data_IF_929007799251
#
_entry.id   IF_929007799251
#
_cell.length_a   1.000
_cell.length_b   1.000
_cell.length_c   1.000
_cell.angle_alpha   90.00
_cell.angle_beta   90.00
_cell.angle_gamma   90.00
#
_symmetry.space_group_name_H-M   'P 1'
#
loop_
_entity.id
_entity.type
_entity.pdbx_description
1 polymer ?
#
# COMPACT_ATOMS: atom_id res chain seq x y z
N UNK A 1 4.40 4.47 -8.42
CA UNK A 1 3.65 4.67 -7.27
C UNK A 1 2.36 3.52 -7.30
N UNK A 2 2.62 3.02 -6.24
CA UNK A 2 2.21 1.29 -6.15
C UNK A 2 0.31 1.37 -5.82
N UNK A 3 -0.31 1.52 -7.05
CA UNK A 3 -2.05 1.55 -6.86
C UNK A 3 -2.94 0.08 -6.76
N UNK A 4 -3.07 0.35 -5.69
CA UNK A 4 -4.55 -0.53 -6.18
C UNK A 4 -5.58 0.38 -5.26
N UNK A 5 -6.44 1.32 -5.61
CA UNK A 5 -7.47 1.71 -5.32
C UNK A 5 -8.55 2.21 -6.02
N UNK A 6 -9.24 1.70 -6.14
CA UNK A 6 -10.81 1.98 -6.78
C UNK A 6 -10.90 3.56 -7.43
N UNK A 7 -10.63 3.98 -8.93
CA UNK A 7 -10.81 4.49 -9.76
C UNK A 7 -12.21 4.99 -9.94
N UNK A 8 -12.76 4.31 -9.80
CA UNK A 8 -14.26 4.08 -11.11
C UNK A 8 -14.92 5.53 -9.95
N UNK A 9 -15.67 6.60 -10.88
CA UNK A 9 -15.85 7.71 -10.63
C UNK A 9 -14.86 8.95 -10.52
N UNK A 10 -13.82 8.59 -11.26
CA UNK A 10 -12.35 9.71 -10.27
C UNK A 10 -11.65 9.81 -12.52
N UNK A 11 -12.26 9.28 -13.23
CA UNK A 11 -11.76 9.29 -14.33
C UNK A 11 -11.78 10.67 -15.14
N UNK A 12 -12.73 11.40 -14.73
CA UNK A 12 -13.15 12.89 -15.34
C UNK A 12 -12.43 14.23 -14.45
N UNK A 13 -11.91 14.08 -13.22
CA UNK A 13 -11.18 14.57 -12.10
C UNK A 13 -10.01 15.67 -12.80
N UNK A 14 -10.05 16.87 -12.74
CA UNK A 14 -9.05 18.48 -13.01
C UNK A 14 -8.46 18.55 -11.79
N UNK A 15 -6.90 17.99 -11.98
CA UNK A 15 -6.21 18.93 -10.63
C UNK A 15 -5.57 20.08 -11.55
N UNK A 16 -5.50 21.42 -10.46
CA UNK A 16 -5.05 22.59 -11.00
C UNK A 16 -3.77 22.55 -9.68
N UNK A 17 -2.42 22.48 -10.57
CA UNK A 17 -0.79 22.43 -9.65
C UNK A 17 -0.50 24.10 -9.46
N UNK A 18 -1.12 24.75 -10.70
CA UNK A 18 -0.68 26.21 -11.21
C UNK A 18 -0.15 27.03 -9.82
N UNK A 19 -0.16 26.94 -8.33
CA UNK A 19 -0.11 27.62 -7.63
C UNK A 19 0.86 26.61 -6.59
N UNK A 20 1.59 25.66 -6.51
CA UNK A 20 2.21 24.62 -5.65
C UNK A 20 2.90 23.48 -6.39
N UNK A 21 4.13 23.19 -6.50
CA UNK A 21 4.93 22.57 -6.97
C UNK A 21 4.67 20.73 -5.90
N UNK A 22 3.73 21.19 -5.25
CA UNK A 22 3.38 20.09 -3.79
C UNK A 22 1.61 19.79 -4.04
N UNK A 23 0.92 20.79 -4.45
CA UNK A 23 -0.58 20.39 -4.25
C UNK A 23 -0.95 21.04 -5.32
N UNK A 24 -1.91 20.04 -5.96
CA UNK A 24 -2.77 20.31 -6.35
C UNK A 24 -4.13 20.19 -6.49
N UNK A 25 -5.39 21.23 -6.65
CA UNK A 25 -6.22 21.02 -5.82
C UNK A 25 -7.02 20.71 -6.99
N UNK A 26 -8.19 19.58 -6.97
CA UNK A 26 -9.31 19.72 -7.45
C UNK A 26 -10.29 20.25 -7.81
N UNK A 27 -10.72 20.59 -9.30
CA UNK A 27 -11.98 21.64 -9.54
C UNK A 27 -13.11 20.44 -9.77
N UNK A 28 -14.32 21.44 -9.10
CA UNK A 28 -15.64 20.90 -10.13
C UNK A 28 -15.78 21.41 -11.27
N UNK A 29 -15.86 20.23 -12.47
CA UNK A 29 -16.55 20.15 -13.53
C UNK A 29 -17.66 21.15 -13.88
N UNK A 30 -18.19 21.88 -14.69
CA UNK A 30 -19.80 22.12 -14.28
C UNK A 30 -20.19 22.18 -15.75
N UNK A 31 -21.16 21.48 -16.20
CA UNK A 31 -21.70 20.85 -15.66
C UNK A 31 -21.80 19.20 -15.52
N UNK A 32 -21.70 18.42 -14.24
CA UNK A 32 -21.42 17.28 -14.17
C UNK A 32 -22.52 16.61 -12.97
N UNK A 33 -22.54 15.55 -13.25
CA UNK A 33 -23.69 15.26 -12.55
C UNK A 33 -22.89 14.21 -11.21
N UNK A 34 -21.76 13.89 -11.20
CA UNK A 34 -20.84 13.08 -10.31
C UNK A 34 -19.87 14.07 -9.38
N UNK A 35 -19.76 15.14 -9.30
CA UNK A 35 -18.57 16.15 -9.01
C UNK A 35 -18.49 16.01 -7.51
N UNK A 36 -19.18 15.38 -6.30
CA UNK A 36 -18.99 15.60 -5.61
C UNK A 36 -17.93 15.24 -4.89
N UNK A 37 -17.08 13.81 -4.83
CA UNK A 37 -16.31 13.73 -4.35
C UNK A 37 -14.51 14.27 -4.90
N UNK A 38 -14.59 15.29 -4.41
CA UNK A 38 -12.82 16.19 -4.43
C UNK A 38 -11.70 15.16 -3.95
N UNK A 39 -11.00 14.78 -4.62
CA UNK A 39 -9.80 14.44 -3.78
C UNK A 39 -8.33 15.30 -4.21
N UNK A 40 -7.98 16.52 -3.48
CA UNK A 40 -6.82 17.58 -3.71
C UNK A 40 -5.53 15.97 -3.72
N UNK A 41 -4.77 16.38 -4.31
CA UNK A 41 -3.31 15.69 -4.49
C UNK A 41 -2.16 16.38 -3.84
N UNK A 42 -1.64 15.99 -2.77
CA UNK A 42 -0.69 16.37 -2.11
C UNK A 42 1.03 15.18 -2.23
N UNK A 43 1.92 16.29 -2.54
CA UNK A 43 3.25 15.80 -2.09
C UNK A 43 3.94 15.96 -0.99
N UNK A 44 4.23 14.68 -0.36
CA UNK A 44 4.80 15.38 0.73
C UNK A 44 6.42 14.78 1.05
N UNK A 45 7.19 15.33 1.76
CA UNK A 45 8.24 14.08 2.07
C UNK A 45 7.78 13.23 3.36
N UNK A 46 8.75 12.02 3.10
CA UNK A 46 8.48 11.52 4.63
C UNK A 46 9.26 10.27 4.38
N UNK A 47 10.59 10.54 5.48
CA UNK A 47 11.15 9.91 5.89
C UNK A 47 12.96 9.65 4.57
N UNK A 48 12.50 10.83 3.83
CA UNK A 48 13.68 11.13 2.50
C UNK A 48 12.96 10.66 1.25
N UNK A 49 12.05 10.25 1.48
CA UNK A 49 11.26 9.94 -0.20
C UNK A 49 9.92 10.49 -0.13
N UNK A 50 9.56 10.41 -1.51
CA UNK A 50 8.72 11.36 -2.20
C UNK A 50 6.60 10.32 -1.93
N UNK A 51 6.49 11.08 -0.93
CA UNK A 51 4.93 10.38 -0.89
C UNK A 51 3.44 10.92 -1.50
N UNK A 52 2.55 10.22 -2.32
CA UNK A 52 1.51 11.32 -2.77
C UNK A 52 0.35 10.67 -1.38
N UNK A 53 -0.39 11.82 -1.64
CA UNK A 53 -1.83 11.64 -0.80
C UNK A 53 -2.93 11.76 -1.95
N UNK A 54 -3.76 11.21 -2.20
CA UNK A 54 -5.24 11.50 -2.95
C UNK A 54 -6.44 10.92 -1.97
N UNK A 55 -6.86 12.29 -1.26
CA UNK A 55 -8.00 12.30 -0.66
C UNK A 55 -7.60 11.76 0.82
N UNK A 56 -8.01 10.73 0.92
CA UNK A 56 -7.87 9.98 2.54
C UNK A 56 -6.45 8.88 2.40
N UNK A 57 -5.90 8.22 0.89
CA UNK A 57 -4.89 7.58 0.45
C UNK A 57 -3.95 7.83 0.68
N UNK A 58 -3.08 7.75 1.32
CA UNK A 58 -1.42 7.78 1.14
C UNK A 58 -0.52 6.47 0.56
N UNK A 59 0.19 6.75 -0.85
CA UNK A 59 1.17 6.22 -1.32
C UNK A 59 2.55 6.23 -1.35
N UNK A 60 3.12 5.55 -1.29
CA UNK A 60 4.43 5.29 -1.39
C UNK A 60 5.04 4.82 -2.69
N UNK A 61 6.83 5.25 -2.94
CA UNK A 61 7.35 4.93 -4.00
C UNK A 61 7.37 3.41 -4.13
N UNK A 62 7.27 2.93 -5.60
CA UNK A 62 7.52 1.23 -5.94
C UNK A 62 8.68 0.84 -4.81
N UNK A 63 9.48 1.70 -5.74
CA UNK A 63 11.37 0.94 -5.08
C UNK A 63 11.63 1.79 -3.35
N UNK A 64 10.47 2.00 -2.54
CA UNK A 64 10.96 2.08 -1.44
C UNK A 64 10.24 0.90 -0.55
N UNK A 65 9.57 -0.06 -1.25
CA UNK A 65 9.20 -1.11 -0.94
C UNK A 65 9.86 -2.46 -0.82
N UNK A 66 10.66 -2.66 0.32
CA UNK A 66 11.75 -3.17 0.67
C UNK A 66 11.39 -5.08 0.35
N UNK A 67 12.01 -5.94 0.63
CA UNK A 67 12.16 -7.34 0.20
C UNK A 67 12.14 -7.75 1.74
N UNK A 68 10.63 -8.59 2.09
CA UNK A 68 10.65 -9.71 3.47
C UNK A 68 11.97 -10.19 3.21
N UNK A 69 12.38 -9.77 4.52
CA UNK A 69 13.51 -10.76 5.02
C UNK A 69 13.87 -11.97 5.28
N UNK A 70 14.19 -13.29 4.79
CA UNK A 70 14.09 -14.54 5.12
C UNK A 70 14.82 -14.80 6.65
N UNK A 71 13.97 -16.02 6.87
CA UNK A 71 14.01 -16.03 8.06
C UNK A 71 12.91 -15.15 9.09
N UNK A 72 13.06 -15.07 10.26
CA UNK A 72 12.65 -14.24 11.07
C UNK A 72 13.07 -12.98 11.38
N UNK A 73 11.66 -11.70 10.82
CA UNK A 73 12.58 -10.29 11.31
C UNK A 73 11.19 -9.46 11.95
N UNK A 74 11.30 -8.02 12.02
CA UNK A 74 10.54 -7.63 12.76
C UNK A 74 9.95 -6.27 12.02
N UNK A 75 8.86 -5.60 11.60
CA UNK A 75 7.89 -4.83 11.13
C UNK A 75 7.89 -3.87 12.22
N UNK A 76 8.03 -2.35 12.47
CA UNK A 76 7.51 -1.42 12.94
C UNK A 76 6.60 -0.57 12.26
N UNK A 77 5.33 -0.79 12.72
CA UNK A 77 4.43 0.48 12.36
C UNK A 77 4.20 1.32 13.52
N UNK A 78 4.29 2.53 12.31
CA UNK A 78 4.46 4.10 12.41
C UNK A 78 3.67 4.32 13.70
N UNK A 79 3.89 5.72 14.19
CA UNK A 79 2.70 6.44 14.99
C UNK A 79 1.71 6.94 14.46
N UNK A 80 1.94 7.28 12.95
CA UNK A 80 0.49 7.63 11.94
C UNK A 80 -0.39 5.90 12.08
N UNK A 81 -0.21 4.57 12.04
CA UNK A 81 -0.52 3.63 12.03
C UNK A 81 -0.74 3.11 10.55
N UNK A 82 -0.07 3.74 9.87
CA UNK A 82 -0.04 3.32 8.88
C UNK A 82 0.48 1.94 8.16
N UNK A 83 0.10 0.84 7.34
CA UNK A 83 0.10 -0.46 6.94
C UNK A 83 1.52 -0.54 6.16
N UNK A 84 2.42 -0.97 6.68
CA UNK A 84 3.89 -1.52 6.03
C UNK A 84 3.95 -2.64 4.89
N UNK A 85 4.58 -2.24 3.34
CA UNK A 85 4.89 -2.88 2.43
C UNK A 85 5.89 -3.76 2.18
N UNK A 86 5.47 -4.84 2.02
CA UNK A 86 6.68 -5.54 2.03
C UNK A 86 6.66 -6.73 0.32
N UNK A 87 7.62 -6.42 -0.39
CA UNK A 87 8.08 -7.42 -1.39
C UNK A 87 8.46 -9.08 -0.87
N UNK A 88 7.78 -10.02 -1.57
CA UNK A 88 8.27 -11.29 -1.62
C UNK A 88 8.88 -11.81 -2.60
N UNK A 89 10.05 -12.40 -3.07
CA UNK A 89 10.81 -12.64 -4.11
C UNK A 89 10.31 -14.07 -4.28
N UNK A 90 10.56 -13.85 -5.37
CA UNK A 90 10.15 -15.57 -6.18
C UNK A 90 11.24 -16.58 -5.77
N UNK A 91 10.46 -17.65 -5.45
CA UNK A 91 11.34 -18.83 -4.80
C UNK A 91 10.79 -20.03 -5.76
N UNK A 92 11.69 -21.05 -6.35
CA UNK A 92 11.08 -22.23 -7.11
C UNK A 92 11.10 -23.18 -5.89
N UNK A 93 10.65 -22.71 -4.54
CA UNK A 93 10.04 -23.77 -3.72
C UNK A 93 9.21 -23.37 -3.23
N UNK A 94 8.19 -24.02 -1.99
CA UNK A 94 7.09 -23.65 -1.30
C UNK A 94 7.45 -22.54 -0.16
N UNK A 95 6.83 -21.45 -0.21
CA UNK A 95 7.25 -20.25 1.04
C UNK A 95 6.03 -20.43 1.89
N UNK A 96 6.36 -20.35 3.23
CA UNK A 96 5.26 -19.58 4.27
C UNK A 96 5.32 -18.44 4.73
N UNK A 97 4.73 -17.27 5.18
CA UNK A 97 4.73 -16.40 5.99
C UNK A 97 3.89 -16.66 6.78
N UNK A 98 4.45 -16.21 8.62
CA UNK A 98 4.07 -16.61 9.54
C UNK A 98 4.09 -14.91 10.01
N UNK A 99 2.91 -14.62 10.33
CA UNK A 99 3.06 -12.97 11.05
C UNK A 99 2.19 -12.88 12.70
N UNK A 100 2.90 -12.70 13.22
CA UNK A 100 2.21 -11.84 14.64
C UNK A 100 1.98 -10.93 15.38
N UNK A 101 1.38 -10.46 15.95
CA UNK A 101 0.79 -8.69 15.97
C UNK A 101 0.26 -8.10 14.98
N UNK A 102 0.01 -8.37 13.61
CA UNK A 102 -0.77 -7.94 12.90
C UNK A 102 -2.50 -8.27 12.88
N UNK A 103 -2.80 -6.89 12.46
CA UNK A 103 -4.25 -6.97 12.89
C UNK A 103 -5.01 -6.94 11.43
N UNK A 104 -4.17 -6.88 10.25
CA UNK A 104 -5.03 -7.52 9.01
C UNK A 104 -3.75 -7.82 8.08
N UNK A 105 -3.74 -8.59 6.61
CA UNK A 105 -3.24 -7.69 5.67
C UNK A 105 -3.90 -8.43 4.35
N UNK A 106 -3.16 -7.95 3.47
CA UNK A 106 -3.45 -8.51 2.05
C UNK A 106 -2.08 -8.85 1.07
N UNK A 107 -2.28 -9.77 0.48
CA UNK A 107 -1.27 -10.57 -0.60
C UNK A 107 -1.47 -10.12 -1.93
N UNK A 108 -0.65 -9.61 -2.74
CA UNK A 108 -0.72 -8.97 -4.10
C UNK A 108 0.07 -10.12 -4.89
N UNK A 109 -0.15 -9.99 -6.42
CA UNK A 109 1.09 -10.16 -7.29
C UNK A 109 1.58 -9.27 -8.09
N UNK A 110 2.75 -9.43 -8.63
CA UNK A 110 3.58 -8.45 -8.88
C UNK A 110 2.89 -7.23 -9.99
N UNK A 111 1.30 -7.50 -10.58
CA UNK A 111 0.87 -6.39 -11.01
C UNK A 111 0.03 -5.88 -10.05
N UNK A 112 -0.21 -6.13 -8.83
CA UNK A 112 -0.83 -5.33 -7.65
C UNK A 112 -2.39 -5.79 -7.58
N UNK A 113 -2.77 -7.61 -8.09
CA UNK A 113 -4.02 -7.52 -8.13
C UNK A 113 -4.33 -8.50 -6.72
N UNK A 114 -4.73 -8.38 -6.07
CA UNK A 114 -5.36 -9.00 -4.63
C UNK A 114 -5.94 -10.26 -5.03
N UNK A 115 -4.68 -11.21 -4.66
CA UNK A 115 -5.06 -12.49 -4.25
C UNK A 115 -5.53 -13.21 -2.79
N UNK A 116 -5.38 -12.78 -1.88
CA UNK A 116 -6.07 -13.03 -0.83
C UNK A 116 -5.53 -11.90 0.50
N UNK A 117 -6.53 -12.08 1.37
CA UNK A 117 -6.55 -11.21 2.66
C UNK A 117 -7.00 -11.64 3.35
N UNK A 118 -7.13 -11.16 4.83
CA UNK A 118 -7.68 -11.47 6.27
C UNK A 118 -7.13 -9.84 7.12
N UNK A 119 -8.48 -9.71 7.49
CA UNK A 119 -8.76 -9.12 8.68
C UNK A 119 -8.32 -9.80 10.13
N UNK A 120 -7.97 -10.91 10.08
CA UNK A 120 -7.78 -12.15 11.13
C UNK A 120 -6.61 -12.51 11.23
N UNK A 121 -6.03 -13.27 12.66
CA UNK A 121 -4.76 -13.60 12.91
C UNK A 121 -4.67 -15.31 11.93
N UNK A 122 -5.22 -15.51 10.69
CA UNK A 122 -5.23 -16.52 9.74
C UNK A 122 -3.54 -15.58 9.27
N UNK A 123 -3.04 -16.53 8.62
CA UNK A 123 -1.53 -16.55 8.09
C UNK A 123 -1.68 -16.26 6.57
N UNK A 124 -0.78 -15.67 5.69
CA UNK A 124 -0.68 -15.52 4.02
C UNK A 124 -0.88 -16.75 3.55
N UNK A 125 -1.41 -17.39 2.55
CA UNK A 125 -0.59 -18.56 1.91
C UNK A 125 -0.24 -18.24 0.49
N UNK A 126 0.91 -18.17 0.38
CA UNK A 126 1.72 -18.13 -0.85
C UNK A 126 0.80 -19.23 -2.20
N UNK A 127 0.15 -18.53 -3.43
CA UNK A 127 0.59 -19.81 -4.56
C UNK A 127 1.43 -20.41 -4.93
N UNK A 128 1.44 -21.41 -5.25
CA UNK A 128 3.25 -22.01 -5.80
C UNK A 128 3.21 -20.88 -7.18
N UNK A 129 3.70 -20.21 -7.32
CA UNK A 129 4.14 -19.30 -8.45
C UNK A 129 5.30 -18.58 -8.41
N UNK A 130 6.54 -18.38 -9.59
CA UNK A 130 7.77 -18.18 -10.07
C UNK A 130 7.81 -16.72 -10.25
N UNK A 131 6.94 -15.98 -9.45
CA UNK A 131 6.51 -14.47 -9.38
C UNK A 131 6.82 -13.79 -8.17
N UNK A 132 7.00 -12.26 -8.39
CA UNK A 132 7.24 -11.87 -7.00
C UNK A 132 5.65 -11.73 -6.39
N UNK A 133 5.20 -11.81 -5.23
CA UNK A 133 4.48 -11.24 -4.49
C UNK A 133 4.55 -9.96 -3.85
N UNK A 134 3.42 -9.19 -3.66
CA UNK A 134 3.35 -7.94 -2.21
C UNK A 134 2.67 -8.01 -1.35
N UNK A 135 3.06 -8.20 -0.10
CA UNK A 135 2.43 -8.14 0.96
C UNK A 135 2.46 -7.03 1.73
N UNK A 136 0.97 -6.63 2.06
CA UNK A 136 0.67 -5.26 2.55
C UNK A 136 0.25 -5.64 4.73
N UNK A 137 0.78 -5.32 5.31
CA UNK A 137 0.88 -5.87 6.39
C UNK A 137 0.71 -4.45 7.90
N UNK A 138 -1.09 -4.51 8.38
CA UNK A 138 -1.63 -3.63 9.15
C UNK A 138 -0.82 -4.39 10.60
N UNK A 139 -1.12 -3.36 11.39
CA UNK A 139 -0.97 -3.28 13.19
C UNK A 139 -1.78 -2.33 13.82
N UNK A 140 -1.20 -2.28 14.93
CA UNK A 140 -1.51 -0.72 16.30
C UNK A 140 -0.52 -0.01 15.40
N UNK A 141 -1.24 1.11 15.27
CA UNK A 141 0.11 2.26 15.67
C UNK A 141 1.03 1.90 16.37
N UNK A 142 2.59 2.17 16.71
CA UNK A 142 3.22 2.45 17.38
C UNK A 142 3.28 1.04 18.16
N UNK A 143 3.54 0.13 17.01
CA UNK A 143 3.80 -1.28 17.35
C UNK A 143 4.34 -2.38 16.47
N UNK A 144 4.86 -3.51 17.01
CA UNK A 144 5.80 -4.09 16.10
C UNK A 144 5.18 -5.48 15.72
N UNK A 145 5.19 -5.68 14.39
CA UNK A 145 4.81 -7.56 14.05
C UNK A 145 5.83 -7.76 13.80
N UNK A 146 5.74 -9.43 14.14
CA UNK A 146 7.12 -10.29 13.59
C UNK A 146 6.77 -10.98 12.36
N UNK A 147 7.55 -11.09 11.75
CA UNK A 147 7.44 -11.82 10.92
C UNK A 147 8.25 -12.80 10.65
N UNK A 148 7.96 -14.20 9.97
CA UNK A 148 8.76 -15.47 9.21
C UNK A 148 8.50 -15.70 8.00
N UNK A 149 9.45 -15.66 7.23
CA UNK A 149 9.45 -16.27 5.91
C UNK A 149 10.69 -17.36 5.92
N UNK A 150 10.15 -18.60 5.18
CA UNK A 150 10.27 -20.08 5.23
C UNK A 150 10.27 -20.77 4.07
#
# INVERSE_FOLDING_TARGET
IVVNADTRGKENQIADASTSDRVALMCLKIPFALGRDLNDVAIFPRSGEEWVRVGSSVFRPADSVWPLAAGSSVLSIGTEGYAEWRSIPASPGAQSIALSGATAWKLYDGEFNLKSSSDSARQPQLPAHAAPFYLLVYGKANSLVSTMLA
#
